data_IF_776259463984
#
_entry.id   IF_776259463984
#
_cell.length_a   1.000
_cell.length_b   1.000
_cell.length_c   1.000
_cell.angle_alpha   90.00
_cell.angle_beta   90.00
_cell.angle_gamma   90.00
#
_symmetry.space_group_name_H-M   'P 1'
#
loop_
_entity.id
_entity.type
_entity.pdbx_description
1 polymer ?
#
# COMPACT_ATOMS: atom_id res chain seq x y z
N UNK A 1 -4.01 -21.08 -56.36
CA UNK A 1 -2.92 -20.93 -55.59
C UNK A 1 -2.33 -21.45 -54.41
N UNK A 2 -1.38 -22.44 -54.64
CA UNK A 2 -0.97 -23.86 -53.75
C UNK A 2 -0.20 -23.79 -52.44
N UNK A 3 -0.62 -23.80 -51.30
CA UNK A 3 0.03 -23.71 -50.13
C UNK A 3 1.28 -24.89 -50.08
N UNK A 4 2.22 -24.84 -50.33
CA UNK A 4 3.42 -26.20 -49.88
C UNK A 4 3.22 -26.00 -48.51
N UNK A 5 2.78 -27.47 -47.44
CA UNK A 5 3.22 -27.52 -46.37
C UNK A 5 4.38 -28.63 -46.28
N UNK A 6 5.26 -27.71 -45.41
CA UNK A 6 6.47 -28.22 -45.36
C UNK A 6 7.05 -28.97 -44.25
N UNK A 7 6.49 -29.88 -44.71
CA UNK A 7 6.79 -30.85 -43.33
C UNK A 7 8.24 -31.15 -42.65
N UNK A 8 8.63 -30.51 -41.70
CA UNK A 8 9.46 -30.76 -41.57
C UNK A 8 9.80 -32.25 -40.69
N UNK A 9 10.59 -32.85 -41.03
CA UNK A 9 10.80 -33.92 -40.50
C UNK A 9 11.50 -33.80 -39.36
N UNK A 10 10.95 -34.13 -38.08
CA UNK A 10 11.21 -34.36 -36.23
C UNK A 10 12.22 -34.98 -36.32
N UNK A 11 13.68 -34.58 -36.38
CA UNK A 11 14.94 -35.69 -36.06
C UNK A 11 14.45 -35.58 -34.80
N UNK A 12 14.56 -36.71 -34.27
CA UNK A 12 14.36 -37.15 -32.64
C UNK A 12 15.77 -36.40 -31.87
N UNK A 13 16.87 -36.36 -32.38
CA UNK A 13 18.02 -35.48 -31.76
C UNK A 13 17.25 -34.28 -31.89
N UNK A 14 16.64 -33.64 -32.51
CA UNK A 14 16.25 -32.24 -32.11
C UNK A 14 15.71 -31.53 -31.17
N UNK A 15 14.79 -32.92 -31.06
CA UNK A 15 13.92 -32.96 -29.55
C UNK A 15 14.61 -33.25 -28.29
N UNK A 16 15.72 -34.42 -28.06
CA UNK A 16 16.39 -34.67 -27.22
C UNK A 16 17.31 -32.93 -26.74
N UNK A 17 17.86 -32.43 -28.00
CA UNK A 17 18.42 -30.87 -27.51
C UNK A 17 17.88 -30.14 -26.68
N UNK A 18 17.01 -30.08 -27.53
CA UNK A 18 15.35 -29.41 -26.97
C UNK A 18 15.15 -28.97 -25.54
N UNK A 19 15.01 -30.25 -25.14
CA UNK A 19 14.86 -30.91 -23.59
C UNK A 19 16.08 -30.67 -22.81
N UNK A 20 17.43 -30.64 -23.28
CA UNK A 20 18.43 -30.53 -22.87
C UNK A 20 18.41 -29.17 -22.56
N UNK A 21 18.26 -28.30 -23.26
CA UNK A 21 18.62 -26.78 -23.06
C UNK A 21 17.40 -26.20 -22.30
N UNK A 22 16.13 -26.30 -22.36
CA UNK A 22 15.09 -26.06 -21.66
C UNK A 22 15.20 -26.51 -20.04
N UNK A 23 15.74 -27.75 -19.79
CA UNK A 23 16.11 -28.42 -18.72
C UNK A 23 17.66 -27.11 -17.89
N UNK A 24 18.57 -26.68 -18.63
CA UNK A 24 19.63 -26.61 -18.46
C UNK A 24 19.00 -24.46 -17.97
N UNK A 25 17.89 -23.76 -19.01
CA UNK A 25 17.49 -23.00 -18.43
C UNK A 25 16.41 -22.59 -17.25
N UNK A 26 15.78 -23.99 -17.05
CA UNK A 26 15.28 -24.12 -15.60
C UNK A 26 16.21 -24.70 -14.74
N UNK A 27 17.35 -25.23 -14.64
CA UNK A 27 17.94 -25.03 -13.61
C UNK A 27 18.65 -23.95 -13.05
N UNK A 28 19.14 -22.76 -14.29
CA UNK A 28 19.36 -21.07 -14.49
C UNK A 28 18.20 -20.22 -13.48
N UNK A 29 16.95 -21.14 -13.98
CA UNK A 29 15.91 -19.84 -13.00
C UNK A 29 15.87 -20.46 -11.91
N UNK A 30 15.70 -22.18 -11.46
CA UNK A 30 16.08 -22.41 -10.42
C UNK A 30 16.58 -21.42 -9.22
N UNK A 31 18.23 -21.55 -9.59
CA UNK A 31 19.15 -20.97 -8.85
C UNK A 31 18.78 -19.24 -8.75
N UNK A 32 18.36 -18.77 -9.90
CA UNK A 32 17.63 -17.13 -9.94
C UNK A 32 16.62 -17.26 -8.97
N UNK A 33 15.93 -17.85 -8.68
CA UNK A 33 14.13 -17.80 -7.65
C UNK A 33 15.12 -18.31 -6.33
N UNK A 34 15.85 -19.03 -6.11
CA UNK A 34 16.32 -20.11 -4.78
C UNK A 34 16.83 -18.25 -4.35
N UNK A 35 18.24 -17.77 -5.41
CA UNK A 35 18.69 -16.62 -4.37
C UNK A 35 17.66 -15.06 -4.27
N UNK A 36 16.78 -15.09 -5.34
CA UNK A 36 15.43 -13.92 -4.48
C UNK A 36 15.08 -14.60 -3.53
N UNK A 37 14.29 -15.93 -3.09
CA UNK A 37 13.60 -16.33 -2.59
C UNK A 37 14.58 -16.72 -0.86
N UNK A 38 15.59 -16.24 -0.71
CA UNK A 38 16.59 -16.21 0.30
C UNK A 38 16.97 -14.92 0.41
N UNK A 39 17.02 -13.96 -0.18
CA UNK A 39 17.03 -12.37 0.14
C UNK A 39 15.53 -12.55 0.67
N UNK A 40 14.46 -12.54 -0.02
CA UNK A 40 13.06 -11.96 0.79
C UNK A 40 12.88 -12.91 1.88
N UNK A 41 13.22 -13.76 1.91
CA UNK A 41 13.50 -14.67 3.31
C UNK A 41 14.02 -13.81 4.46
N UNK A 42 15.11 -13.28 4.36
CA UNK A 42 15.93 -12.34 5.27
C UNK A 42 15.03 -10.99 5.27
N UNK A 43 14.64 -10.67 4.53
CA UNK A 43 13.87 -9.24 4.43
C UNK A 43 12.45 -9.47 4.96
N UNK A 44 11.79 -10.74 4.96
CA UNK A 44 10.31 -10.94 5.55
C UNK A 44 10.21 -10.65 6.50
N UNK A 45 11.16 -10.55 8.01
CA UNK A 45 10.71 -9.62 8.88
C UNK A 45 10.20 -8.14 8.82
N UNK A 46 10.96 -7.42 8.51
CA UNK A 46 11.52 -6.20 7.92
C UNK A 46 10.23 -6.24 6.88
N UNK A 47 9.85 -7.21 6.27
CA UNK A 47 8.46 -6.73 5.12
C UNK A 47 7.32 -6.56 5.94
N UNK A 48 6.90 -7.80 6.93
CA UNK A 48 5.77 -8.03 7.67
C UNK A 48 5.70 -6.32 8.50
N UNK A 49 6.91 -6.39 9.14
CA UNK A 49 6.60 -4.75 10.39
C UNK A 49 5.91 -3.84 9.24
N UNK A 50 7.30 -3.84 8.16
CA UNK A 50 7.30 -2.34 7.22
C UNK A 50 5.22 -2.42 6.55
N UNK A 51 4.93 -3.63 6.15
CA UNK A 51 3.49 -3.38 5.81
C UNK A 51 2.62 -3.03 7.22
N UNK A 52 2.66 -3.54 8.15
CA UNK A 52 2.13 -3.02 9.59
C UNK A 52 2.35 -1.91 9.64
N UNK A 53 3.24 -0.98 9.32
CA UNK A 53 3.79 -0.10 9.72
C UNK A 53 3.04 1.37 8.60
N UNK A 54 3.49 0.77 7.63
CA UNK A 54 2.48 1.38 6.32
C UNK A 54 1.37 1.63 6.11
N UNK A 55 0.33 0.63 6.15
CA UNK A 55 -1.19 0.35 6.31
C UNK A 55 -1.45 -0.95 7.26
N UNK A 56 -1.65 -0.77 8.16
CA UNK A 56 -1.94 -2.41 8.88
C UNK A 56 -3.29 -2.33 8.65
N UNK A 57 -4.52 -1.76 7.64
CA UNK A 57 -5.51 -2.39 7.32
C UNK A 57 -5.59 -3.45 6.26
N UNK A 58 -4.69 -3.38 5.52
CA UNK A 58 -4.12 -4.43 4.74
C UNK A 58 -3.84 -5.44 5.34
N UNK A 59 -3.19 -5.77 5.78
CA UNK A 59 -2.70 -6.66 6.62
C UNK A 59 -4.06 -7.94 7.35
N UNK A 60 -4.56 -7.11 8.45
CA UNK A 60 -5.62 -7.17 9.00
C UNK A 60 -6.81 -7.35 7.69
N UNK A 61 -7.32 -7.27 6.76
CA UNK A 61 -8.29 -7.40 5.14
C UNK A 61 -7.64 -8.62 4.62
N UNK A 62 -5.87 -8.91 4.51
CA UNK A 62 -6.13 -10.08 3.85
C UNK A 62 -6.17 -11.10 5.38
N UNK A 63 -5.78 -10.95 6.47
CA UNK A 63 -6.01 -11.94 7.29
C UNK A 63 -7.46 -12.09 7.32
N UNK A 64 -8.53 -11.50 7.80
CA UNK A 64 -10.22 -11.76 7.47
C UNK A 64 -10.42 -11.99 6.04
N UNK A 65 -10.06 -11.83 4.93
CA UNK A 65 -10.22 -12.50 4.01
C UNK A 65 -9.75 -14.29 3.48
N UNK A 66 -8.76 -14.48 4.48
CA UNK A 66 -7.98 -15.84 4.52
C UNK A 66 -9.02 -16.66 5.45
N UNK A 67 -9.50 -16.25 6.50
CA UNK A 67 -9.91 -16.58 7.56
C UNK A 67 -11.57 -16.71 6.99
N UNK A 68 -12.01 -15.74 6.61
CA UNK A 68 -13.34 -16.04 5.27
C UNK A 68 -13.47 -17.24 4.55
N UNK A 69 -12.24 -16.76 4.36
CA UNK A 69 -12.10 -18.29 2.82
C UNK A 69 -12.02 -19.78 3.37
N UNK A 70 -10.95 -19.98 4.66
CA UNK A 70 -11.12 -21.28 5.60
C UNK A 70 -12.71 -21.47 5.98
N UNK A 71 -13.90 -20.81 5.96
CA UNK A 71 -14.75 -21.07 6.74
C UNK A 71 -16.22 -21.25 5.77
N UNK A 72 -15.46 -20.35 4.65
CA UNK A 72 -16.75 -20.46 3.59
C UNK A 72 -15.97 -21.74 2.37
N UNK A 73 -14.83 -22.15 2.44
CA UNK A 73 -14.81 -23.25 1.69
C UNK A 73 -13.27 -23.67 2.38
N UNK A 74 -13.29 -24.56 3.26
CA UNK A 74 -11.84 -24.91 3.82
C UNK A 74 -10.88 -25.91 3.66
N UNK A 75 -11.05 -26.59 1.81
CA UNK A 75 -10.52 -27.24 1.14
C UNK A 75 -9.66 -25.96 0.72
N UNK A 76 -10.23 -25.08 -0.13
CA UNK A 76 -9.26 -23.85 -0.65
C UNK A 76 -8.51 -23.10 0.46
N UNK A 77 -9.25 -23.18 1.75
CA UNK A 77 -8.41 -22.15 2.44
C UNK A 77 -7.57 -23.02 2.85
N UNK A 78 -8.00 -24.19 3.64
CA UNK A 78 -6.43 -24.99 3.93
C UNK A 78 -5.05 -24.67 2.41
N UNK A 79 -5.53 -25.17 1.59
CA UNK A 79 -4.45 -25.11 0.66
C UNK A 79 -3.95 -23.78 0.11
N UNK A 80 -4.30 -22.84 0.31
CA UNK A 80 -4.02 -20.86 0.08
C UNK A 80 -3.24 -21.10 1.89
N UNK A 81 -3.51 -21.48 2.59
CA UNK A 81 -2.50 -21.40 4.13
C UNK A 81 -1.60 -21.92 4.02
N UNK A 82 -1.30 -23.30 3.60
CA UNK A 82 0.02 -23.86 3.20
C UNK A 82 1.07 -23.39 2.22
N UNK A 83 -0.05 -22.95 1.63
CA UNK A 83 1.09 -22.07 0.79
C UNK A 83 0.99 -21.04 0.79
N UNK A 84 0.73 -20.17 1.62
CA UNK A 84 0.98 -19.11 2.13
C UNK A 84 2.25 -19.24 3.64
N UNK A 85 2.24 -20.33 4.00
CA UNK A 85 3.72 -20.73 4.93
C UNK A 85 4.55 -21.33 4.08
N UNK A 86 4.48 -21.90 3.25
CA UNK A 86 5.80 -22.51 2.36
C UNK A 86 6.49 -21.19 1.41
N UNK A 87 5.59 -20.63 0.84
CA UNK A 87 5.73 -19.19 0.48
C UNK A 87 5.84 -17.56 1.09
N UNK A 88 5.93 -17.98 2.20
CA UNK A 88 5.99 -16.77 3.63
C UNK A 88 6.41 -15.46 2.89
N UNK A 89 8.20 -15.64 2.16
CA UNK A 89 8.65 -14.50 1.63
C UNK A 89 8.08 -13.71 0.62
N UNK A 90 6.89 -14.65 -0.41
CA UNK A 90 6.87 -13.96 -1.27
C UNK A 90 5.25 -13.42 -0.89
N UNK A 91 4.77 -13.72 0.25
CA UNK A 91 3.48 -13.10 0.42
C UNK A 91 3.94 -12.31 1.10
N UNK A 92 4.64 -12.08 2.33
CA UNK A 92 5.00 -10.93 2.41
C UNK A 92 5.85 -9.84 1.80
N UNK A 93 6.14 -9.76 0.75
CA UNK A 93 6.38 -9.04 0.10
C UNK A 93 5.70 -8.59 -0.80
N UNK A 94 4.75 -9.40 -1.47
CA UNK A 94 3.07 -8.86 -1.51
C UNK A 94 2.63 -8.05 -0.96
N UNK A 95 2.28 -8.35 0.29
CA UNK A 95 1.33 -7.70 1.21
C UNK A 95 2.18 -6.50 1.59
N UNK A 96 3.73 -6.17 1.63
CA UNK A 96 4.33 -5.17 1.35
C UNK A 96 4.03 -3.91 0.73
N UNK A 97 4.08 -4.86 -0.82
CA UNK A 97 4.03 -3.85 -2.18
C UNK A 97 2.59 -3.57 -1.75
N UNK A 98 1.32 -4.13 -2.05
CA UNK A 98 0.25 -3.75 -1.73
C UNK A 98 0.10 -2.80 -0.58
N UNK A 99 0.33 -2.79 0.33
CA UNK A 99 0.53 -2.08 1.57
C UNK A 99 1.06 -0.55 0.96
N UNK A 100 1.88 -0.41 0.50
CA UNK A 100 2.48 0.82 -0.31
C UNK A 100 1.84 1.66 -1.09
N UNK A 101 1.37 0.67 -2.72
CA UNK A 101 0.06 1.26 -3.13
C UNK A 101 -1.12 1.04 -2.96
N UNK A 102 -1.70 0.96 -1.88
CA UNK A 102 -2.72 1.16 -0.89
C UNK A 102 -2.73 2.59 -0.36
N UNK A 103 -1.09 2.52 0.25
CA UNK A 103 -1.57 4.04 1.09
C UNK A 103 -1.27 5.39 0.39
N UNK A 104 -0.58 4.88 -0.94
CA UNK A 104 -0.24 6.13 -2.08
C UNK A 104 -1.76 6.07 -2.56
N UNK A 105 -2.77 5.42 -3.47
CA UNK A 105 -3.82 5.63 -3.50
C UNK A 105 -5.34 5.99 -2.21
N UNK A 106 -4.83 5.90 -1.18
CA UNK A 106 -5.27 6.33 -0.15
C UNK A 106 -5.53 7.98 0.18
N UNK A 107 -3.88 8.55 0.02
CA UNK A 107 -3.64 9.86 -0.14
C UNK A 107 -4.38 10.39 -1.07
N UNK A 108 -4.12 9.54 -2.64
CA UNK A 108 -4.32 10.41 -3.90
C UNK A 108 -6.49 10.37 -3.35
N UNK A 109 -6.83 9.46 -3.08
CA UNK A 109 -8.43 9.51 -3.07
C UNK A 109 -9.00 10.58 -1.72
N UNK A 110 -8.31 10.79 -0.89
CA UNK A 110 -8.27 12.00 0.46
C UNK A 110 -8.17 13.08 -0.36
N UNK A 111 -6.96 13.49 -1.56
CA UNK A 111 -6.56 14.96 -2.15
C UNK A 111 -7.79 15.09 -2.91
N UNK A 112 -8.33 14.26 -3.57
CA UNK A 112 -9.05 14.52 -4.79
C UNK A 112 -10.67 14.66 -3.77
N UNK A 113 -11.19 13.48 -2.73
CA UNK A 113 -12.06 14.18 -2.01
C UNK A 113 -12.11 15.52 -1.05
N UNK A 114 -10.64 16.22 -0.80
CA UNK A 114 -10.42 17.83 -0.19
C UNK A 114 -10.97 18.64 -1.29
N UNK A 115 -10.61 18.28 -2.50
CA UNK A 115 -10.57 19.40 -4.03
C UNK A 115 -12.38 19.36 -4.30
N UNK A 116 -12.94 18.09 -4.55
CA UNK A 116 -14.63 17.44 -4.66
C UNK A 116 -15.20 18.15 -3.76
N UNK A 117 -14.90 17.93 -1.67
CA UNK A 117 -16.10 18.32 -0.31
C UNK A 117 -15.72 19.69 -0.58
N UNK A 118 -14.56 20.61 -1.27
CA UNK A 118 -14.96 21.77 -1.15
C UNK A 118 -14.52 22.40 -0.01
N UNK A 119 -12.80 22.92 0.46
CA UNK A 119 -12.64 23.18 1.90
C UNK A 119 -13.24 23.24 3.08
N UNK A 120 -13.35 22.17 4.14
CA UNK A 120 -13.27 22.52 5.59
C UNK A 120 -12.15 23.08 5.70
N UNK A 121 -11.23 23.69 5.51
CA UNK A 121 -10.25 24.23 5.86
C UNK A 121 -10.51 24.69 7.73
N UNK A 122 -10.59 24.02 8.51
CA UNK A 122 -10.61 24.22 9.98
C UNK A 122 -8.44 25.44 9.92
N UNK A 123 -9.42 26.53 9.39
CA UNK A 123 -8.10 27.50 9.88
C UNK A 123 -7.18 27.62 10.83
N UNK A 124 -6.10 27.19 10.88
CA UNK A 124 -5.20 27.66 12.19
C UNK A 124 -5.25 29.06 11.91
N UNK A 125 -5.95 29.55 12.89
CA UNK A 125 -6.81 30.66 12.61
C UNK A 125 -5.10 31.84 13.15
N UNK A 126 -4.13 32.37 11.55
CA UNK A 126 -3.59 32.63 11.84
C UNK A 126 -4.20 34.44 12.25
N UNK A 127 -3.48 34.59 14.14
CA UNK A 127 -3.28 36.09 14.56
C UNK A 127 -3.36 37.27 13.58
N UNK A 128 -4.43 37.61 12.57
CA UNK A 128 -4.64 38.61 11.40
C UNK A 128 -4.01 39.85 12.44
N UNK A 129 -3.19 40.55 11.83
CA UNK A 129 -3.20 42.49 12.63
C UNK A 129 -4.90 42.79 12.35
N UNK A 130 -5.93 42.52 11.92
CA UNK A 130 -7.16 42.79 12.50
C UNK A 130 -8.02 42.21 13.30
N UNK A 131 -7.66 41.06 14.11
CA UNK A 131 -7.77 40.74 15.47
C UNK A 131 -7.10 41.38 15.86
N UNK A 132 -5.88 41.71 16.46
CA UNK A 132 -4.83 42.64 17.19
C UNK A 132 -5.65 43.92 17.65
N UNK A 133 -5.96 44.58 16.19
CA UNK A 133 -6.47 45.93 15.72
C UNK A 133 -7.95 46.01 17.38
N UNK A 134 -8.70 44.97 16.46
CA UNK A 134 -9.74 44.64 17.33
C UNK A 134 -9.53 44.82 18.91
N UNK A 135 -8.99 43.81 19.36
CA UNK A 135 -8.18 43.70 20.53
C UNK A 135 -7.84 44.97 21.46
N UNK A 136 -7.21 45.92 20.37
CA UNK A 136 -6.77 47.04 20.91
C UNK A 136 -7.81 48.49 21.27
N UNK A 137 -8.43 48.24 20.09
CA UNK A 137 -9.96 48.86 20.16
C UNK A 137 -10.90 48.52 21.07
N UNK A 138 -11.34 47.19 21.60
CA UNK A 138 -12.00 47.02 22.74
C UNK A 138 -11.34 47.28 24.00
N UNK A 139 -9.92 47.19 24.29
CA UNK A 139 -9.43 47.77 25.38
C UNK A 139 -9.22 49.10 25.74
N UNK A 140 -8.89 49.91 24.34
CA UNK A 140 -9.48 51.09 24.78
C UNK A 140 -10.48 52.15 24.94
N UNK A 141 -11.58 51.36 24.49
CA UNK A 141 -13.22 51.66 25.26
C UNK A 141 -13.52 50.93 26.72
N UNK A 142 -13.18 49.86 26.69
CA UNK A 142 -12.77 49.36 28.17
C UNK A 142 -12.12 50.33 29.09
N UNK A 143 -11.06 51.35 29.12
CA UNK A 143 -10.06 51.91 29.89
C UNK A 143 -11.03 53.95 29.25
N UNK A 144 -11.26 53.82 28.21
CA UNK A 144 -11.93 55.30 28.37
C UNK A 144 -13.76 55.03 29.19
N UNK A 145 -14.31 53.72 29.14
CA UNK A 145 -15.74 53.68 30.25
C UNK A 145 -15.14 53.50 31.21
N UNK A 146 -14.24 53.09 31.94
CA UNK A 146 -13.56 53.21 33.23
C UNK A 146 -13.40 54.30 33.95
N UNK A 147 -12.70 55.52 33.06
CA UNK A 147 -12.24 56.82 32.97
C UNK A 147 -13.18 57.83 33.51
N UNK A 148 -14.23 57.54 33.01
CA UNK A 148 -15.16 57.93 32.73
C UNK A 148 -16.26 57.56 34.43
N UNK A 149 -16.52 56.35 35.00
CA UNK A 149 -17.60 56.20 36.12
C UNK A 149 -17.07 56.84 37.17
N UNK A 150 -16.24 57.01 37.50
CA UNK A 150 -15.80 58.23 38.71
C UNK A 150 -16.48 59.69 38.50
N UNK A 151 -17.07 59.88 37.40
CA UNK A 151 -17.95 61.44 37.63
C UNK A 151 -19.40 61.77 37.66
N UNK A 152 -19.86 59.99 37.42
CA UNK A 152 -21.11 60.05 37.99
C UNK A 152 -21.44 59.44 39.33
N UNK A 153 -20.81 58.85 40.17
CA UNK A 153 -20.94 59.15 41.54
C UNK A 153 -20.66 60.77 42.29
#
# INVERSE_FOLDING_TARGET
>A
MTILFNRQRLNPFSSIAGILILTLVMIGLFFVAKGIFWLLAKAAFFLLAGALIIHFRTVLDFGKWLWNTIVSNPIRGLFLTALGVLLYPVLFAYLFFRALVNRKVSKLNEAIQRERDGEWVDFEELETTYNQRRKRTDRAQVEVADRYSDLFE
#
